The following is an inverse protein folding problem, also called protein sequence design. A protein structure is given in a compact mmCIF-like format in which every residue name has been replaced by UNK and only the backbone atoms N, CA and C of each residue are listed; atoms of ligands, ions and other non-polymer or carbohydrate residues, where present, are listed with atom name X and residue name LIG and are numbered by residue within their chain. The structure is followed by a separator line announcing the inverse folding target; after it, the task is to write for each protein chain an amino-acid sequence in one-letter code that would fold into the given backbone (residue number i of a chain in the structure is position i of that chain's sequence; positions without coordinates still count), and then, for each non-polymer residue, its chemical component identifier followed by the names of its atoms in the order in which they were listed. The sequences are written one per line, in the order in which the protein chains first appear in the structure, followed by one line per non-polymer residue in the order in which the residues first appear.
data_IF_002431008003
#
_entry.id   IF_002431008003
#
_cell.length_a   1.000
_cell.length_b   1.000
_cell.length_c   1.000
_cell.angle_alpha   90.00
_cell.angle_beta   90.00
_cell.angle_gamma   90.00
#
_symmetry.space_group_name_H-M   'P 1'
#
loop_
_entity.id
_entity.type
_entity.pdbx_description
1 polymer ?
#
# COMPACT_ATOMS: atom_id res chain seq x y z
N UNK A 1 42.67 -22.39 4.88
CA UNK A 1 42.05 -21.07 5.63
C UNK A 1 40.33 -21.05 4.72
N UNK A 2 40.49 -22.08 3.36
CA UNK A 2 38.99 -21.54 2.75
C UNK A 2 38.03 -22.82 2.95
N UNK A 3 37.98 -23.98 3.77
CA UNK A 3 36.97 -25.15 4.31
C UNK A 3 36.30 -24.53 5.22
N UNK A 4 36.41 -23.52 6.21
CA UNK A 4 35.60 -22.74 7.58
C UNK A 4 34.54 -22.24 6.63
N UNK A 5 35.16 -21.26 5.78
CA UNK A 5 34.01 -20.03 5.62
C UNK A 5 32.87 -20.62 4.08
N UNK A 6 33.20 -21.95 3.41
CA UNK A 6 32.35 -22.68 2.86
C UNK A 6 31.43 -23.12 3.86
N UNK A 7 31.64 -24.10 4.58
CA UNK A 7 30.31 -24.45 6.15
C UNK A 7 29.98 -23.41 7.04
N UNK A 8 30.37 -22.04 6.77
CA UNK A 8 29.90 -21.62 7.53
C UNK A 8 28.53 -20.67 6.33
N UNK A 9 28.56 -20.61 5.29
CA UNK A 9 27.67 -20.02 4.82
C UNK A 9 26.67 -21.55 4.15
N UNK A 10 26.91 -22.71 3.78
CA UNK A 10 26.17 -23.58 3.74
C UNK A 10 25.07 -23.96 5.20
N UNK A 11 25.68 -23.63 6.73
CA UNK A 11 25.03 -23.94 7.88
C UNK A 11 23.99 -22.59 7.96
N UNK A 12 24.45 -21.58 7.54
CA UNK A 12 23.18 -20.15 7.70
C UNK A 12 22.61 -20.26 6.17
N UNK A 13 22.58 -20.94 5.73
CA UNK A 13 21.64 -20.86 3.99
C UNK A 13 20.56 -22.26 4.88
N UNK A 14 21.04 -23.10 5.52
CA UNK A 14 20.14 -24.30 6.35
C UNK A 14 19.34 -23.63 7.09
N UNK A 15 20.03 -22.50 8.57
CA UNK A 15 19.00 -22.31 9.08
C UNK A 15 18.28 -21.33 8.68
N UNK A 16 18.58 -19.97 8.06
CA UNK A 16 17.98 -19.57 7.17
C UNK A 16 16.55 -20.10 6.36
N UNK A 17 16.98 -20.99 5.73
CA UNK A 17 15.59 -21.82 5.21
C UNK A 17 14.75 -22.46 6.18
N UNK A 18 15.61 -22.98 7.36
CA UNK A 18 14.92 -23.36 8.20
C UNK A 18 13.25 -22.84 8.74
N UNK A 19 14.38 -21.54 9.44
CA UNK A 19 13.10 -20.50 9.87
C UNK A 19 12.46 -20.05 9.08
N UNK A 20 12.67 -19.87 7.84
CA UNK A 20 11.85 -19.42 6.67
C UNK A 20 10.71 -20.31 6.68
N UNK A 21 11.30 -21.67 6.75
CA UNK A 21 9.37 -22.69 6.33
C UNK A 21 9.46 -22.82 8.01
N UNK A 22 9.74 -22.52 9.05
CA UNK A 22 8.86 -22.61 9.94
C UNK A 22 8.03 -20.93 10.66
N UNK A 23 8.48 -20.50 9.74
CA UNK A 23 7.82 -18.97 9.90
C UNK A 23 6.31 -19.35 8.59
N UNK A 24 6.81 -19.69 7.60
CA UNK A 24 5.75 -20.28 6.43
C UNK A 24 4.34 -21.17 7.42
N UNK A 25 4.99 -22.36 7.99
CA UNK A 25 4.21 -22.90 8.84
C UNK A 25 3.08 -22.06 9.59
N UNK A 26 3.87 -21.27 10.50
CA UNK A 26 3.18 -20.14 11.45
C UNK A 26 2.02 -19.08 10.65
N UNK A 27 2.49 -18.57 9.77
CA UNK A 27 1.81 -17.72 9.00
C UNK A 27 0.50 -18.59 8.33
N UNK A 28 1.04 -19.99 8.28
CA UNK A 28 -0.44 -20.63 7.37
C UNK A 28 -1.48 -20.78 8.79
N UNK A 29 -1.18 -20.60 9.86
CA UNK A 29 -2.08 -20.78 10.95
C UNK A 29 -2.98 -19.61 11.21
N UNK A 30 -4.42 -19.80 10.91
CA UNK A 30 -5.27 -18.49 11.05
C UNK A 30 -5.35 -17.53 11.83
N UNK A 31 -4.78 -18.13 13.46
CA UNK A 31 -4.50 -17.78 14.80
C UNK A 31 -3.17 -16.55 14.60
N UNK A 32 -2.13 -16.33 14.20
CA UNK A 32 -1.41 -15.70 14.16
C UNK A 32 -1.29 -15.02 12.58
N UNK A 33 -1.64 -15.44 11.61
CA UNK A 33 -2.11 -14.61 10.82
C UNK A 33 -2.88 -13.23 11.13
N UNK A 34 -4.01 -13.56 11.88
CA UNK A 34 -5.02 -12.53 12.22
C UNK A 34 -4.73 -11.56 13.31
N UNK A 35 -3.88 -11.94 14.44
CA UNK A 35 -2.95 -11.48 14.89
C UNK A 35 -1.98 -10.40 14.36
N UNK A 36 -1.47 -10.87 12.93
CA UNK A 36 -0.50 -9.89 12.27
C UNK A 36 -1.34 -8.90 11.73
N UNK A 37 -2.51 -9.78 10.87
CA UNK A 37 -3.54 -8.68 10.64
C UNK A 37 -4.25 -7.54 11.05
N UNK A 38 -4.71 -8.02 12.21
CA UNK A 38 -5.21 -7.02 13.21
C UNK A 38 -4.55 -5.99 13.67
N UNK A 39 -3.11 -6.35 13.85
CA UNK A 39 -2.29 -5.63 14.26
C UNK A 39 -1.66 -4.52 13.45
N UNK A 40 -1.59 -4.47 12.12
CA UNK A 40 -1.30 -4.15 10.69
C UNK A 40 -2.53 -3.12 10.96
N UNK A 41 -3.56 -3.35 10.63
CA UNK A 41 -4.50 -2.33 10.63
C UNK A 41 -4.90 -1.38 11.78
N UNK A 42 -4.79 -1.74 12.88
CA UNK A 42 -4.79 -1.17 14.15
C UNK A 42 -3.25 -0.17 13.91
N UNK A 43 -2.71 -0.10 13.64
CA UNK A 43 -1.24 0.03 14.23
C UNK A 43 -1.57 1.53 12.54
N UNK A 44 -1.58 0.84 11.22
CA UNK A 44 -1.84 1.77 10.37
C UNK A 44 -3.42 2.99 10.35
N UNK A 45 -4.24 2.00 10.87
CA UNK A 45 -5.39 3.30 11.40
C UNK A 45 -4.85 4.02 12.50
N UNK A 46 -4.21 3.73 13.68
CA UNK A 46 -4.00 4.65 14.16
C UNK A 46 -2.75 5.84 14.04
N UNK A 47 -1.95 5.22 13.08
CA UNK A 47 -1.13 6.31 12.41
C UNK A 47 -1.90 7.24 11.70
N UNK A 48 -3.33 6.86 10.82
CA UNK A 48 -3.70 7.85 9.87
C UNK A 48 -4.86 8.88 11.02
N UNK A 49 -5.42 8.02 11.52
CA UNK A 49 -5.99 8.93 12.96
C UNK A 49 -5.51 9.63 13.78
N UNK A 50 -4.30 9.50 13.89
CA UNK A 50 -2.93 10.85 14.84
C UNK A 50 -2.74 11.73 13.50
N UNK A 51 -2.42 11.31 12.15
CA UNK A 51 -1.88 12.27 11.60
C UNK A 51 -3.25 13.40 11.24
N UNK A 52 -4.41 12.77 10.93
CA UNK A 52 -5.79 13.56 11.02
C UNK A 52 -6.45 14.77 12.49
N UNK A 53 -5.46 13.81 13.28
CA UNK A 53 -6.13 15.01 14.43
C UNK A 53 -4.88 16.08 14.54
N UNK A 54 -3.29 15.82 14.52
CA UNK A 54 -2.73 16.86 13.93
C UNK A 54 -2.73 17.84 13.19
N UNK A 55 -3.53 17.48 12.03
CA UNK A 55 -4.08 18.44 10.92
C UNK A 55 -5.54 19.20 11.51
N UNK A 56 -5.99 18.38 11.94
CA UNK A 56 -7.01 19.27 12.83
C UNK A 56 -6.88 20.31 13.55
N UNK A 57 -5.93 20.15 14.66
CA UNK A 57 -5.49 20.97 15.70
C UNK A 57 -4.16 21.92 15.47
N UNK A 58 -3.78 21.84 13.85
CA UNK A 58 -3.13 22.45 13.79
C UNK A 58 -1.31 22.40 14.66
N UNK A 59 -1.47 21.21 14.77
CA UNK A 59 -0.28 20.78 15.80
C UNK A 59 1.07 20.89 14.52
N UNK A 60 2.38 20.25 15.07
CA UNK A 60 4.01 20.43 14.67
C UNK A 60 3.89 19.84 13.27
N UNK A 61 3.13 19.09 12.53
CA UNK A 61 3.02 18.52 11.41
C UNK A 61 2.99 19.72 10.30
N UNK A 62 1.85 20.24 10.45
CA UNK A 62 1.31 21.63 10.54
C UNK A 62 2.34 22.28 9.51
N UNK A 63 3.72 22.95 10.70
CA UNK A 63 4.20 23.57 10.13
C UNK A 63 5.17 23.17 9.19
N UNK A 64 5.71 22.38 9.34
CA UNK A 64 6.46 20.92 8.66
C UNK A 64 6.33 21.08 7.03
N UNK A 65 4.45 21.02 7.01
CA UNK A 65 4.29 21.27 5.98
C UNK A 65 4.34 22.39 5.20
N UNK A 66 4.04 24.02 6.17
CA UNK A 66 4.28 25.13 5.49
C UNK A 66 5.24 25.38 5.12
N UNK A 67 6.57 24.72 5.93
CA UNK A 67 8.41 24.85 5.51
C UNK A 67 8.55 24.42 4.19
N UNK A 68 7.81 23.55 4.04
CA UNK A 68 7.77 22.48 2.99
C UNK A 68 7.48 22.99 1.79
N UNK A 69 6.24 23.02 1.91
CA UNK A 69 5.58 24.03 0.53
C UNK A 69 6.55 25.18 -0.02
N UNK A 70 7.02 26.41 1.03
CA UNK A 70 7.63 27.13 0.48
C UNK A 70 9.14 27.09 0.04
N UNK A 71 9.61 26.07 1.10
CA UNK A 71 10.91 25.60 0.22
C UNK A 71 10.80 24.92 -1.02
N UNK A 72 9.93 23.53 -1.27
CA UNK A 72 9.47 23.44 -2.91
C UNK A 72 9.35 24.43 -3.45
N UNK A 73 8.61 25.14 -3.32
CA UNK A 73 8.17 26.75 -4.25
C UNK A 73 9.56 27.26 -4.57
N UNK A 74 10.41 27.61 -3.40
CA UNK A 74 11.95 28.42 -4.16
C UNK A 74 12.79 27.85 -4.89
N UNK A 75 12.49 26.29 -4.99
CA UNK A 75 13.38 25.40 -5.99
C UNK A 75 12.84 25.18 -6.69
N UNK A 76 11.65 25.18 -7.47
CA UNK A 76 10.99 25.04 -8.63
C UNK A 76 12.37 25.29 -10.03
N UNK A 77 11.84 24.02 -11.05
CA UNK A 77 12.45 24.81 -12.12
C UNK A 77 11.44 23.98 -13.22
N UNK A 78 11.32 24.94 -14.22
CA UNK A 78 10.26 24.57 -15.46
C UNK A 78 11.03 23.27 -15.92
N UNK A 79 11.84 22.51 -15.86
CA UNK A 79 12.32 21.24 -16.31
C UNK A 79 11.84 20.21 -14.94
N UNK A 80 11.61 21.02 -13.90
CA UNK A 80 11.17 19.83 -12.88
C UNK A 80 9.16 19.82 -13.14
N UNK A 81 8.91 21.23 -12.96
CA UNK A 81 8.00 21.27 -13.40
C UNK A 81 7.09 20.29 -14.40
N UNK A 82 7.58 20.27 -15.86
CA UNK A 82 7.26 19.07 -16.61
C UNK A 82 7.52 17.88 -15.82
N UNK A 83 8.31 17.53 -15.52
CA UNK A 83 8.86 16.23 -15.20
C UNK A 83 7.82 15.27 -14.49
N UNK A 84 7.34 16.44 -13.02
CA UNK A 84 6.48 16.19 -12.02
C UNK A 84 5.46 16.01 -12.34
N UNK A 85 4.77 16.97 -13.63
CA UNK A 85 3.29 17.09 -14.19
C UNK A 85 3.34 15.73 -14.98
N UNK A 86 4.16 15.20 -15.85
CA UNK A 86 3.70 14.15 -16.03
C UNK A 86 3.52 12.79 -15.12
N UNK A 87 4.63 12.79 -14.19
CA UNK A 87 4.66 11.56 -12.88
C UNK A 87 3.15 11.68 -12.36
N UNK A 88 2.81 12.87 -12.24
CA UNK A 88 1.66 12.87 -11.17
C UNK A 88 1.05 12.70 -12.15
N UNK A 89 0.25 12.66 -13.92
CA UNK A 89 -0.64 12.17 -14.43
C UNK A 89 -1.27 10.60 -14.40
N UNK A 90 -0.31 9.99 -14.23
CA UNK A 90 -0.64 8.54 -13.23
C UNK A 90 -1.00 8.15 -12.18
N UNK A 91 -1.17 9.13 -11.25
CA UNK A 91 -1.99 9.50 -10.33
C UNK A 91 -3.45 10.01 -10.74
N UNK A 92 -3.74 10.47 -11.67
CA UNK A 92 -4.98 11.08 -11.87
C UNK A 92 -5.65 9.68 -12.20
N UNK A 93 -7.55 10.16 -11.75
CA UNK A 93 -8.42 8.99 -12.09
C UNK A 93 -8.62 8.41 -13.42
N UNK A 94 -8.18 9.29 -14.61
CA UNK A 94 -9.08 9.06 -15.60
C UNK A 94 -7.63 7.79 -16.22
N UNK A 95 -6.59 8.01 -15.68
CA UNK A 95 -5.49 6.88 -15.83
C UNK A 95 -5.24 6.13 -15.14
N UNK A 96 -5.85 6.00 -13.91
CA UNK A 96 -6.19 4.88 -12.62
C UNK A 96 -7.33 3.87 -13.24
N UNK A 97 -8.48 4.69 -14.13
CA UNK A 97 -9.47 3.61 -14.70
C UNK A 97 -8.91 2.90 -16.02
N UNK A 98 -8.11 3.55 -17.00
CA UNK A 98 -7.34 3.04 -17.96
C UNK A 98 -6.86 1.94 -17.16
N UNK A 99 -5.49 2.01 -16.26
CA UNK A 99 -4.70 1.13 -15.60
C UNK A 99 -5.42 -0.27 -15.00
N UNK A 100 -6.32 0.56 -14.55
CA UNK A 100 -7.39 -0.71 -13.88
C UNK A 100 -8.00 -1.61 -14.62
N UNK A 101 -8.63 -1.43 -15.75
CA UNK A 101 -9.46 -1.65 -16.86
C UNK A 101 -8.60 -2.79 -17.36
N UNK A 102 -7.67 -2.65 -17.94
CA UNK A 102 -6.18 -3.22 -18.04
C UNK A 102 -5.70 -4.63 -17.58
N UNK A 103 -5.52 -4.32 -15.89
CA UNK A 103 -5.05 -5.02 -15.18
C UNK A 103 -6.59 -6.17 -15.01
N UNK A 104 -7.38 -5.54 -14.87
CA UNK A 104 -8.67 -6.43 -14.50
C UNK A 104 -9.22 -7.70 -15.56
N UNK A 105 -8.95 -7.62 -17.23
CA UNK A 105 -9.08 -7.90 -18.24
C UNK A 105 -7.91 -8.64 -18.49
N UNK A 106 -6.88 -8.44 -17.88
CA UNK A 106 -5.80 -9.32 -18.20
C UNK A 106 -6.01 -10.85 -16.70
N UNK A 107 -6.32 -10.43 -15.74
CA UNK A 107 -6.36 -11.08 -14.78
C UNK A 107 -7.58 -11.79 -14.76
N UNK A 108 -8.73 -11.23 -15.29
CA UNK A 108 -10.16 -12.01 -14.99
C UNK A 108 -9.92 -13.69 -14.99
N UNK A 109 -9.55 -13.53 -16.31
CA UNK A 109 -9.70 -15.52 -16.57
C UNK A 109 -8.45 -16.19 -16.13
N UNK A 110 -7.35 -15.71 -15.39
CA UNK A 110 -6.51 -16.40 -14.56
C UNK A 110 -6.78 -16.16 -13.01
N UNK A 111 -6.77 -15.15 -12.90
CA UNK A 111 -6.90 -14.51 -10.87
C UNK A 111 -8.38 -13.71 -11.12
N UNK A 112 -9.12 -14.10 -11.08
CA UNK A 112 -10.28 -13.48 -10.98
C UNK A 112 -10.57 -12.90 -9.54
N UNK A 113 -9.80 -13.29 -8.30
CA UNK A 113 -9.65 -12.76 -7.00
C UNK A 113 -8.80 -11.24 -6.99
N UNK A 114 -7.77 -11.75 -7.49
CA UNK A 114 -7.11 -10.67 -7.71
C UNK A 114 -7.47 -9.34 -8.47
N UNK A 115 -7.98 -9.82 -9.36
CA UNK A 115 -9.02 -8.33 -10.40
C UNK A 115 -10.08 -8.13 -9.44
N UNK A 116 -11.15 -8.29 -8.85
CA UNK A 116 -11.47 -8.36 -8.15
C UNK A 116 -11.16 -7.28 -6.76
N UNK A 117 -10.05 -7.97 -5.86
CA UNK A 117 -9.29 -6.96 -5.06
C UNK A 117 -8.65 -5.67 -5.13
N UNK A 118 -8.28 -5.68 -6.66
CA UNK A 118 -7.65 -4.64 -7.41
C UNK A 118 -8.98 -3.29 -7.71
N UNK A 119 -9.96 -4.22 -7.94
CA UNK A 119 -10.92 -3.15 -8.04
C UNK A 119 -11.84 -2.66 -7.08
N UNK A 120 -11.69 -3.60 -5.73
CA UNK A 120 -12.44 -2.95 -4.65
C UNK A 120 -11.14 -2.37 -3.83
N UNK A 121 -9.86 -2.30 -4.02
CA UNK A 121 -9.35 -1.87 -3.44
C UNK A 121 -8.35 -0.04 -4.09
N UNK A 122 -8.77 -0.40 -5.13
CA UNK A 122 -8.91 0.91 -5.73
C UNK A 122 -9.97 2.12 -5.47
N UNK A 123 -11.16 1.33 -5.80
CA UNK A 123 -12.18 2.18 -5.85
C UNK A 123 -12.93 2.22 -4.49
N UNK A 124 -12.71 1.80 -3.47
CA UNK A 124 -12.97 1.99 -2.11
C UNK A 124 -12.00 2.94 -1.28
N UNK A 125 -10.59 2.73 -1.52
CA UNK A 125 -9.80 3.82 -0.71
C UNK A 125 -10.21 5.02 -1.40
N UNK A 126 -10.54 5.43 -2.95
CA UNK A 126 -11.45 6.55 -3.29
C UNK A 126 -12.64 6.77 -2.96
N UNK A 127 -13.47 6.31 -2.13
CA UNK A 127 -14.64 6.78 -1.36
C UNK A 127 -14.42 7.20 -0.45
N UNK A 128 -12.91 6.20 1.02
CA UNK A 128 -12.85 6.69 1.92
C UNK A 128 -11.87 8.41 2.08
N UNK A 129 -11.65 8.04 0.93
CA UNK A 129 -10.50 9.72 0.64
C UNK A 129 -11.75 10.83 0.16
N UNK A 130 -12.79 10.36 -0.47
CA UNK A 130 -13.93 11.42 -0.82
C UNK A 130 -14.93 11.83 0.13
N UNK A 131 -15.09 10.86 1.40
CA UNK A 131 -15.46 10.75 2.67
C UNK A 131 -14.75 12.09 3.37
N UNK A 132 -13.54 11.47 3.86
CA UNK A 132 -12.45 12.28 4.38
C UNK A 132 -12.05 13.54 3.91
N UNK A 133 -12.45 13.82 2.91
CA UNK A 133 -12.17 15.22 2.16
C UNK A 133 -13.43 16.10 2.34
N UNK A 134 -14.31 15.57 2.80
CA UNK A 134 -16.12 16.51 2.94
C UNK A 134 -15.87 16.68 4.46
N UNK A 135 -15.67 15.16 5.30
CA UNK A 135 -15.17 15.70 6.73
C UNK A 135 -14.10 16.99 7.68
N UNK A 136 -12.97 16.64 6.42
CA UNK A 136 -12.10 17.43 7.11
C UNK A 136 -11.76 19.00 6.68
N UNK A 137 -12.59 19.31 5.41
CA UNK A 137 -12.77 20.18 4.40
C UNK A 137 -11.06 21.11 4.44
N UNK A 138 -10.06 20.55 4.72
CA UNK A 138 -8.95 20.88 4.66
C UNK A 138 -8.55 22.31 3.30
N UNK A 139 -7.90 23.41 3.44
CA UNK A 139 -7.68 24.06 2.94
C UNK A 139 -6.21 23.44 1.67
N UNK A 140 -5.97 23.78 0.57
CA UNK A 140 -5.09 23.56 -0.48
C UNK A 140 -3.95 24.50 0.19
N UNK A 141 -2.64 23.85 -0.22
CA UNK A 141 -1.45 25.29 -0.47
C UNK A 141 -2.60 26.73 -1.05
N UNK A 142 -1.83 27.85 -0.48
CA UNK A 142 -2.04 29.00 -1.54
C UNK A 142 -1.63 29.20 -2.65
N UNK A 143 -2.37 29.64 -3.95
CA UNK A 143 -1.92 30.23 -5.36
C UNK A 143 -0.71 30.15 -5.36
N UNK A 144 0.01 30.95 -4.65
CA UNK A 144 1.12 31.79 -4.62
C UNK A 144 2.38 30.54 -4.99
N UNK A 145 2.23 29.53 -3.96
CA UNK A 145 2.91 28.02 -3.74
C UNK A 145 2.40 27.09 -4.72
N UNK A 146 1.16 27.07 -5.69
CA UNK A 146 0.93 25.94 -6.22
C UNK A 146 1.08 26.29 -8.15
N UNK A 147 1.44 25.67 -9.02
CA UNK A 147 1.53 25.89 -10.71
C UNK A 147 -0.41 25.24 -11.04
N UNK A 148 -0.66 24.71 -9.78
CA UNK A 148 -2.16 24.41 -10.33
C UNK A 148 -3.67 24.35 -9.39
N UNK A 149 -3.90 25.28 -9.72
CA UNK A 149 -5.02 25.52 -8.60
C UNK A 149 -6.08 24.73 -8.90
N UNK A 150 -6.48 24.18 -7.27
CA UNK A 150 -7.45 23.38 -7.15
C UNK A 150 -8.32 23.90 -5.90
N UNK A 151 -9.59 23.45 -6.25
CA UNK A 151 -10.70 24.21 -5.26
C UNK A 151 -11.51 23.16 -4.17
N UNK A 152 -10.72 21.46 -4.62
CA UNK A 152 -11.23 20.69 -3.51
C UNK A 152 -10.56 20.69 -2.34
N UNK A 153 -10.93 19.88 -1.16
CA UNK A 153 -10.40 19.40 -0.01
C UNK A 153 -9.17 18.98 -0.20
N UNK A 154 -7.87 19.65 0.42
CA UNK A 154 -6.77 19.11 0.32
C UNK A 154 -6.67 17.37 1.10
N UNK A 155 -6.85 17.49 1.96
CA UNK A 155 -6.64 16.03 3.13
C UNK A 155 -7.83 15.34 2.71
N UNK A 156 -7.70 13.63 2.83
CA UNK A 156 -5.95 12.89 2.19
C UNK A 156 -6.11 13.24 0.56
N UNK A 157 -4.89 12.93 0.27
CA UNK A 157 -4.52 12.70 -1.25
C UNK A 157 -4.89 11.95 -2.21
N UNK A 158 -6.05 12.04 -3.05
CA UNK A 158 -6.54 11.05 -4.10
C UNK A 158 -4.95 10.59 -4.81
N UNK A 159 -4.90 11.30 -5.01
CA UNK A 159 -3.31 10.67 -5.97
C UNK A 159 -2.09 9.81 -4.87
N UNK A 160 -2.26 10.21 -3.91
CA UNK A 160 -1.51 9.14 -3.12
C UNK A 160 -2.05 7.93 -2.83
N UNK A 161 -3.50 8.10 -2.43
CA UNK A 161 -4.41 6.89 -2.13
C UNK A 161 -4.24 6.21 -3.65
N UNK A 162 -4.45 6.62 -4.92
CA UNK A 162 -4.72 5.60 -5.78
C UNK A 162 -2.99 4.96 -5.83
N UNK A 163 -2.20 5.60 -5.57
CA UNK A 163 -0.70 5.16 -5.99
C UNK A 163 -0.38 3.95 -5.49
N UNK A 164 -0.86 4.13 -4.12
CA UNK A 164 -0.96 2.66 -3.18
C UNK A 164 -1.73 1.47 -3.27
N UNK A 165 -3.05 1.85 -3.49
CA UNK A 165 -4.36 0.50 -3.80
C UNK A 165 -3.61 0.06 -5.37
N UNK A 166 -3.80 0.89 -6.49
CA UNK A 166 -3.41 0.83 -7.70
C UNK A 166 -2.44 -0.14 -8.25
N UNK A 167 -1.28 0.67 -7.89
CA UNK A 167 -0.04 0.63 -8.31
C UNK A 167 1.02 -0.39 -7.11
N UNK A 168 0.87 0.01 -6.17
CA UNK A 168 1.74 -0.89 -5.24
C UNK A 168 1.03 -1.95 -5.24
N UNK A 169 -0.33 -2.28 -4.62
CA UNK A 169 -0.75 -3.69 -4.98
C UNK A 169 -0.80 -4.55 -6.28
N UNK A 170 -1.08 -3.51 -6.93
CA UNK A 170 -0.79 -4.66 -8.54
C UNK A 170 0.68 -5.12 -8.81
N UNK A 171 1.71 -4.29 -7.97
CA UNK A 171 3.01 -4.30 -8.14
C UNK A 171 3.43 -5.92 -7.40
N UNK A 172 2.35 -5.78 -6.02
CA UNK A 172 2.41 -6.66 -4.84
C UNK A 172 2.21 -8.11 -5.31
N UNK A 173 0.85 -8.01 -6.44
CA UNK A 173 0.16 -9.14 -7.18
C UNK A 173 1.07 -9.77 -7.82
N UNK A 174 1.95 -8.82 -8.64
CA UNK A 174 2.89 -9.50 -9.69
C UNK A 174 3.86 -9.83 -8.92
N UNK A 175 4.51 -9.39 -8.08
CA UNK A 175 5.31 -10.44 -7.31
C UNK A 175 5.38 -11.71 -6.85
N UNK A 176 4.11 -11.73 -5.98
CA UNK A 176 3.46 -13.22 -5.44
C UNK A 176 3.25 -14.20 -6.96
N UNK A 177 3.09 -13.75 -8.57
CA UNK A 177 2.61 -14.22 -9.15
C UNK A 177 3.94 -14.75 -10.25
N UNK A 178 5.09 -14.28 -10.01
CA UNK A 178 6.66 -14.07 -10.46
C UNK A 178 7.56 -15.41 -9.91
N UNK A 179 7.78 -16.52 -10.53
CA UNK A 179 9.04 -17.20 -9.93
C UNK A 179 10.76 -16.77 -9.99
N UNK A 180 10.91 -15.75 -11.14
CA UNK A 180 12.24 -14.77 -10.83
C UNK A 180 12.36 -14.36 -9.71
N UNK A 181 13.48 -14.15 -9.01
CA UNK A 181 14.34 -13.73 -7.94
C UNK A 181 14.28 -12.30 -8.93
N UNK A 182 14.88 -12.12 -9.26
CA UNK A 182 15.39 -10.75 -10.42
C UNK A 182 13.99 -9.82 -10.27
N UNK A 183 12.53 -10.37 -11.46
CA UNK A 183 11.64 -9.96 -11.45
C UNK A 183 11.12 -9.54 -10.25
N UNK A 184 11.01 -10.31 -9.08
CA UNK A 184 10.24 -10.24 -7.43
C UNK A 184 11.38 -8.88 -7.25
N UNK A 185 12.49 -8.68 -7.17
CA UNK A 185 13.02 -7.43 -6.66
C UNK A 185 12.60 -5.95 -7.66
N UNK A 186 12.12 -6.49 -8.85
CA UNK A 186 11.82 -5.23 -9.76
C UNK A 186 10.54 -4.75 -9.02
N UNK A 187 9.67 -6.08 -8.83
CA UNK A 187 8.20 -5.61 -8.60
C UNK A 187 8.08 -4.91 -7.18
N UNK A 188 8.99 -5.26 -6.38
CA UNK A 188 8.96 -4.98 -4.98
C UNK A 188 9.46 -3.16 -5.20
N UNK A 189 10.79 -3.34 -6.02
CA UNK A 189 11.15 -1.84 -6.21
C UNK A 189 10.29 -1.04 -6.61
N UNK A 190 9.43 -1.58 -7.43
CA UNK A 190 8.20 -0.14 -8.39
C UNK A 190 6.82 -0.28 -7.31
N UNK A 191 6.64 -1.28 -6.60
CA UNK A 191 5.94 -1.16 -5.36
C UNK A 191 5.99 -0.12 -4.61
N UNK A 192 7.31 0.46 -4.31
CA UNK A 192 7.77 1.76 -3.21
C UNK A 192 7.81 3.23 -4.49
N UNK A 193 8.90 2.27 -5.59
CA UNK A 193 8.91 3.71 -6.60
C UNK A 193 7.87 4.36 -6.99
N UNK A 194 7.14 3.80 -7.25
CA UNK A 194 5.58 4.05 -7.60
C UNK A 194 4.28 5.55 -6.48
N UNK A 195 4.45 4.78 -5.88
CA UNK A 195 3.83 6.19 -4.82
C UNK A 195 4.71 6.58 -4.51
N UNK A 196 6.28 6.49 -4.07
CA UNK A 196 6.78 7.66 -4.02
C UNK A 196 6.85 8.90 -4.66
N UNK A 197 7.11 8.39 -6.43
CA UNK A 197 7.24 9.53 -7.18
C UNK A 197 5.85 10.03 -7.23
N UNK A 198 4.81 9.96 -7.33
CA UNK A 198 3.46 10.68 -7.44
C UNK A 198 3.07 11.20 -6.37
N UNK A 199 3.36 10.75 -4.57
CA UNK A 199 3.39 11.43 -4.02
C UNK A 199 4.03 12.82 -3.76
N UNK A 200 5.23 12.62 -4.11
CA UNK A 200 6.36 13.46 -3.90
C UNK A 200 5.97 14.76 -4.97
N UNK A 201 5.30 14.11 -6.08
CA UNK A 201 4.88 14.82 -7.57
C UNK A 201 4.06 15.73 -7.39
N UNK A 202 2.79 16.04 -6.19
CA UNK A 202 1.80 16.40 -5.57
C UNK A 202 2.91 17.50 -4.64
N UNK A 203 3.66 17.37 -3.97
CA UNK A 203 4.23 18.65 -2.99
C UNK A 203 5.50 18.77 -3.73
N UNK A 204 5.86 18.75 -4.90
CA UNK A 204 6.61 19.24 -5.54
C UNK A 204 5.78 20.28 -6.58
N UNK A 205 4.60 20.12 -7.03
CA UNK A 205 3.51 20.90 -7.98
C UNK A 205 2.82 21.27 -6.79
N UNK A 206 3.09 21.88 -5.71
CA UNK A 206 2.43 22.47 -4.53
C UNK A 206 1.24 22.37 -4.29
N UNK A 207 0.38 21.25 -5.18
CA UNK A 207 -1.17 20.93 -4.33
C UNK A 207 -1.60 20.02 -3.33
N UNK A 208 -0.93 19.63 -2.82
CA UNK A 208 -1.19 18.89 -1.58
C UNK A 208 0.09 19.43 -0.39
N UNK A 209 -0.06 19.53 0.90
CA UNK A 209 0.92 18.81 1.92
C UNK A 209 1.43 17.91 2.08
N UNK A 210 2.78 17.59 2.84
CA UNK A 210 3.00 16.30 2.80
C UNK A 210 2.46 15.55 3.61
N UNK A 211 1.39 15.81 5.07
CA UNK A 211 0.30 15.14 5.62
C UNK A 211 -0.70 14.77 4.79
N UNK A 212 -0.90 15.53 3.79
CA UNK A 212 -2.05 15.02 2.97
C UNK A 212 -1.48 13.91 1.91
N UNK A 213 -0.68 13.75 1.82
CA UNK A 213 0.25 12.37 1.02
C UNK A 213 0.32 11.49 1.84
N UNK A 214 0.90 11.66 3.21
CA UNK A 214 1.32 10.70 4.01
C UNK A 214 -0.09 9.94 4.10
N UNK A 215 -0.85 10.89 4.98
CA UNK A 215 -2.53 10.22 5.14
C UNK A 215 -3.41 9.44 3.82
N UNK A 216 -3.21 9.71 2.74
CA UNK A 216 -3.70 9.38 1.08
C UNK A 216 -2.49 7.96 1.44
N UNK A 217 -1.40 7.89 1.80
CA UNK A 217 -0.79 6.67 1.45
C UNK A 217 -1.15 5.78 2.73
N UNK A 218 -1.44 6.14 3.96
CA UNK A 218 -2.06 5.65 4.70
C UNK A 218 -3.47 4.91 4.37
N UNK A 219 -4.49 6.00 4.20
CA UNK A 219 -5.29 5.39 3.66
C UNK A 219 -5.57 4.02 2.61
N UNK A 220 -4.65 4.39 1.72
CA UNK A 220 -4.44 2.94 0.56
C UNK A 220 -3.66 1.97 0.79
N UNK A 221 -2.72 2.06 1.73
CA UNK A 221 -2.23 1.21 2.66
C UNK A 221 -3.72 0.39 3.52
N UNK A 222 -4.15 0.94 4.74
CA UNK A 222 -5.17 0.21 5.36
C UNK A 222 -6.17 -0.20 4.90
N UNK A 223 -6.42 0.43 3.66
CA UNK A 223 -8.02 -0.26 2.72
C UNK A 223 -7.09 -1.01 1.91
N UNK A 224 -5.63 -1.23 1.28
CA UNK A 224 -5.41 -2.61 0.65
C UNK A 224 -5.09 -3.76 1.85
N UNK A 225 -4.88 -3.74 2.85
CA UNK A 225 -4.37 -4.39 3.93
C UNK A 225 -6.03 -5.16 4.06
N UNK A 226 -7.02 -4.64 4.07
CA UNK A 226 -8.50 -5.17 4.53
C UNK A 226 -9.00 -5.99 3.39
N UNK A 227 -8.86 -5.33 2.46
CA UNK A 227 -9.35 -5.74 1.05
C UNK A 227 -8.19 -7.46 0.79
N UNK A 228 -7.15 -7.23 0.91
CA UNK A 228 -6.53 -8.53 0.66
C UNK A 228 -6.43 -9.73 2.22
N UNK A 229 -6.32 -8.98 2.91
CA UNK A 229 -6.11 -9.94 4.32
C UNK A 229 -7.08 -10.01 4.80
N UNK A 230 -8.54 -9.81 4.66
CA UNK A 230 -9.27 -10.33 5.60
C UNK A 230 -10.15 -11.55 4.84
N UNK A 231 -10.24 -11.99 3.34
CA UNK A 231 -10.92 -12.98 2.52
C UNK A 231 -9.27 -14.17 2.64
N UNK A 232 -8.02 -13.93 2.68
CA UNK A 232 -7.23 -14.38 2.97
C UNK A 232 -7.70 -15.24 4.62
N UNK A 233 -7.29 -14.37 5.78
CA UNK A 233 -7.85 -15.04 6.53
C UNK A 233 -8.99 -15.63 6.99
N UNK A 234 -10.65 -15.19 6.36
CA UNK A 234 -11.22 -16.28 6.35
C UNK A 234 -11.02 -17.49 5.70
N UNK A 235 -10.46 -17.63 4.49
CA UNK A 235 -10.22 -18.67 3.97
C UNK A 235 -9.15 -19.61 4.44
N UNK A 236 -8.62 -19.42 5.27
CA UNK A 236 -7.48 -19.85 6.49
C UNK A 236 -7.81 -20.59 7.43
N UNK A 237 -9.14 -19.97 8.15
CA UNK A 237 -10.00 -20.15 8.90
C UNK A 237 -11.08 -21.45 8.45
N UNK A 238 -11.76 -21.67 7.20
CA UNK A 238 -11.85 -22.58 6.66
C UNK A 238 -11.45 -23.49 6.40
N UNK A 239 -10.21 -23.54 6.42
CA UNK A 239 -9.18 -24.29 5.93
C UNK A 239 -9.34 -25.30 6.81
N UNK A 240 -8.40 -24.84 8.28
CA UNK A 240 -8.06 -25.40 9.32
C UNK A 240 -9.70 -26.23 10.29
N UNK A 241 -11.00 -24.93 9.83
CA UNK A 241 -12.25 -26.15 10.45
C UNK A 241 -11.97 -27.29 9.83
N UNK A 242 -12.00 -27.04 8.02
CA UNK A 242 -12.58 -28.72 7.91
C UNK A 242 -11.84 -29.41 8.11
N UNK A 243 -10.14 -29.27 8.17
CA UNK A 243 -8.96 -30.21 8.68
C UNK A 243 -9.37 -31.11 9.91
N UNK A 244 -10.33 -29.97 10.64
CA UNK A 244 -10.27 -30.89 12.17
C UNK A 244 -11.12 -31.06 12.08
N UNK A 245 -12.27 -30.63 11.54
CA UNK A 245 -13.79 -32.01 11.65
C UNK A 245 -13.36 -33.46 10.66
N UNK A 246 -12.71 -33.55 9.78
CA UNK A 246 -11.66 -34.76 9.02
C UNK A 246 -11.02 -35.50 10.03
N UNK A 247 -9.85 -34.98 11.00
CA UNK A 247 -9.21 -35.25 12.09
C UNK A 247 -10.41 -36.17 13.05
N UNK A 248 -11.63 -35.03 13.13
CA UNK A 248 -12.62 -36.06 14.25
C UNK A 248 -13.21 -37.02 14.21
N UNK A 249 -13.38 -37.31 12.81
CA UNK A 249 -14.34 -38.60 11.66
C UNK A 249 -13.52 -38.95 11.28
N UNK A 250 -12.27 -39.52 11.38
CA UNK A 250 -11.35 -40.73 11.47
C UNK A 250 -11.73 -41.55 12.71
N UNK A 251 -11.94 -43.05 12.08
CA UNK A 251 -12.10 -43.75 13.64
C UNK A 251 -10.77 -44.05 14.23
N UNK A 252 -11.10 -44.39 15.34
CA UNK A 252 -9.82 -45.20 16.07
C UNK A 252 -9.32 -45.76 16.13
N UNK A 253 -8.04 -45.87 14.83
CA UNK A 253 -7.47 -47.41 14.16
C UNK A 253 -6.60 -47.60 15.56
N UNK A 254 -6.16 -47.25 16.72
CA UNK A 254 -5.43 -47.76 17.58
C UNK A 254 -6.17 -48.55 18.38
N UNK A 255 -5.94 -50.06 17.82
CA UNK A 255 -5.78 -51.39 18.75
C UNK A 255 -4.55 -51.75 18.30
#
# INVERSE_FOLDING_TARGET
MLPRLFCYHVCMRKQVSFLASRARLWLQNPAPFAVLLGTALLYVGALVSGLAEDVLDNESIVLTDGWLAHWLAAHRTPVGIGIFDAITFLGNWEVAVVVLTAAVVFLWNRRRRSALAMIVATTGSQIVVSLGKAGFGRPRPPAVLTVITRLDASFPSGHSSISVALYALGFYLLFHSTRSPRLKRLWLALAFLFPLLIGFSRLYLGVHYLSDVLGGWGVGLWWSILVVGVPDFVRRRSAANTQAADLRSRPNTAK
#
